data_IF_278279863785
#
_entry.id   IF_278279863785
#
_cell.length_a   1.000
_cell.length_b   1.000
_cell.length_c   1.000
_cell.angle_alpha   90.00
_cell.angle_beta   90.00
_cell.angle_gamma   90.00
#
_symmetry.space_group_name_H-M   'P 1'
#
loop_
_entity.id
_entity.type
_entity.pdbx_description
1 polymer ?
#
# COMPACT_ATOMS: atom_id res chain seq x y z
N UNK A 1 -73.50 -25.42 9.92
CA UNK A 1 -73.29 -26.31 9.07
C UNK A 1 -71.70 -25.58 9.04
N UNK A 2 -70.28 -25.82 9.12
CA UNK A 2 -69.22 -26.23 9.42
C UNK A 2 -68.97 -25.70 10.83
N UNK A 3 -68.69 -26.38 11.96
CA UNK A 3 -67.84 -27.58 11.82
C UNK A 3 -66.28 -27.36 11.96
N UNK A 4 -65.62 -27.59 12.96
CA UNK A 4 -64.09 -28.09 12.97
C UNK A 4 -62.84 -27.23 12.68
N UNK A 5 -62.14 -26.56 13.01
CA UNK A 5 -60.80 -27.73 14.20
C UNK A 5 -60.01 -26.73 14.85
N UNK A 6 -59.59 -27.17 15.79
CA UNK A 6 -58.49 -26.36 16.73
C UNK A 6 -57.02 -27.09 15.96
N UNK A 7 -56.08 -26.32 16.25
CA UNK A 7 -54.78 -26.65 16.09
C UNK A 7 -53.75 -25.57 15.48
N UNK A 8 -52.75 -25.45 16.90
CA UNK A 8 -51.63 -25.16 17.24
C UNK A 8 -50.59 -25.49 16.10
N UNK A 9 -50.13 -24.78 14.88
CA UNK A 9 -48.98 -24.96 14.40
C UNK A 9 -47.90 -24.27 15.13
N UNK A 10 -47.09 -24.92 15.43
CA UNK A 10 -45.57 -24.42 16.02
C UNK A 10 -44.86 -24.75 14.48
N UNK A 11 -44.53 -23.91 13.53
CA UNK A 11 -43.38 -24.07 13.03
C UNK A 11 -42.43 -22.77 12.72
N UNK A 12 -40.79 -22.83 13.45
CA UNK A 12 -39.93 -22.38 13.11
C UNK A 12 -40.02 -21.87 11.78
N UNK A 13 -39.70 -20.38 11.26
CA UNK A 13 -38.80 -20.12 10.06
C UNK A 13 -38.09 -18.93 10.44
N UNK A 14 -36.95 -18.81 10.95
CA UNK A 14 -35.56 -18.03 10.64
C UNK A 14 -36.11 -16.67 9.94
N UNK A 15 -35.94 -15.58 11.18
CA UNK A 15 -35.27 -14.59 10.79
C UNK A 15 -33.24 -14.63 11.03
N UNK A 16 -32.40 -14.46 10.86
CA UNK A 16 -32.24 -13.47 10.41
C UNK A 16 -30.77 -12.85 8.91
N UNK A 17 -30.92 -11.90 8.07
CA UNK A 17 -29.89 -11.67 7.22
C UNK A 17 -30.15 -10.68 7.03
N UNK A 18 -30.53 -9.77 8.25
CA UNK A 18 -30.26 -8.16 7.95
C UNK A 18 -29.18 -7.77 8.10
N UNK A 19 -28.36 -7.06 7.48
CA UNK A 19 -26.68 -6.85 6.75
C UNK A 19 -26.19 -6.28 8.05
N UNK A 20 -25.35 -6.63 8.91
CA UNK A 20 -24.56 -6.61 9.60
C UNK A 20 -23.00 -7.26 9.51
N UNK A 21 -22.95 -6.66 8.37
CA UNK A 21 -21.25 -6.40 8.34
C UNK A 21 -20.79 -4.79 8.41
N UNK A 22 -20.86 -5.07 9.77
CA UNK A 22 -19.90 -3.71 10.28
C UNK A 22 -19.06 -4.68 11.37
N UNK A 23 -17.97 -5.72 10.12
CA UNK A 23 -16.95 -6.12 10.76
C UNK A 23 -16.20 -4.73 11.18
N UNK A 24 -16.43 -4.38 12.37
CA UNK A 24 -14.78 -3.89 12.87
C UNK A 24 -13.44 -4.27 12.43
N UNK A 25 -13.22 -4.21 11.35
CA UNK A 25 -11.76 -3.83 10.79
C UNK A 25 -11.46 -3.14 12.13
N UNK A 26 -10.54 -3.94 12.85
CA UNK A 26 -9.81 -3.32 13.87
C UNK A 26 -8.70 -2.10 13.34
N UNK A 27 -9.11 -0.88 13.53
CA UNK A 27 -8.54 0.29 12.79
C UNK A 27 -7.05 0.12 12.97
N UNK A 28 -6.43 -0.22 11.91
CA UNK A 28 -5.26 -0.67 11.63
C UNK A 28 -4.59 0.83 11.39
N UNK A 29 -3.57 1.75 12.14
CA UNK A 29 -3.92 2.98 12.59
C UNK A 29 -2.74 3.75 11.03
N UNK A 30 -4.08 4.89 10.42
CA UNK A 30 -2.91 5.42 9.66
C UNK A 30 -2.02 6.36 9.31
N UNK A 31 -0.77 5.58 8.69
CA UNK A 31 -0.04 6.68 9.06
C UNK A 31 0.15 7.28 7.44
N UNK A 32 0.95 8.48 7.48
CA UNK A 32 0.90 10.06 6.88
C UNK A 32 1.91 9.80 6.32
N UNK A 33 1.89 9.21 5.06
CA UNK A 33 2.85 9.54 4.18
C UNK A 33 3.25 10.97 3.05
N UNK A 34 4.51 11.38 3.16
CA UNK A 34 4.81 12.56 2.44
C UNK A 34 5.62 12.09 0.78
N UNK A 35 5.59 12.04 0.56
CA UNK A 35 5.95 12.26 -0.97
C UNK A 35 6.37 13.54 -1.47
N UNK A 36 7.83 13.41 -1.97
CA UNK A 36 8.54 15.10 -2.28
C UNK A 36 8.71 14.12 -3.87
N UNK A 37 8.34 14.87 -4.94
CA UNK A 37 8.06 14.84 -6.41
C UNK A 37 8.54 16.33 -7.17
N UNK A 38 9.76 16.31 -7.76
CA UNK A 38 10.13 17.23 -8.58
C UNK A 38 9.65 18.88 -7.73
N UNK A 39 10.39 18.84 -6.64
CA UNK A 39 9.82 19.95 -5.80
C UNK A 39 8.48 19.99 -5.51
N UNK A 40 7.28 19.80 -5.59
CA UNK A 40 5.78 19.08 -5.06
C UNK A 40 6.25 18.17 -3.92
N UNK A 41 5.27 19.04 -2.78
CA UNK A 41 5.01 17.77 -1.74
C UNK A 41 3.69 16.77 -2.32
N UNK A 42 3.54 15.86 -2.15
CA UNK A 42 2.62 14.74 -1.95
C UNK A 42 1.91 14.12 -0.66
N UNK A 43 1.06 14.58 -0.43
CA UNK A 43 0.92 14.00 1.07
C UNK A 43 -0.55 12.74 0.90
N UNK A 44 -0.29 11.31 1.37
CA UNK A 44 -1.39 9.95 1.18
C UNK A 44 -1.54 9.74 2.42
N UNK A 45 -2.28 8.98 2.79
CA UNK A 45 -2.58 8.00 3.66
C UNK A 45 -2.39 6.87 3.28
N UNK A 46 -1.52 5.64 4.17
CA UNK A 46 -1.19 4.42 3.90
C UNK A 46 -1.61 3.75 5.14
N UNK A 47 -1.53 2.59 5.09
CA UNK A 47 -1.99 1.63 6.25
C UNK A 47 -0.87 1.05 6.47
N UNK A 48 -0.61 0.77 7.62
CA UNK A 48 0.46 -0.66 8.23
C UNK A 48 0.46 -2.19 7.24
N UNK A 49 1.55 -2.12 6.91
CA UNK A 49 1.79 -3.50 6.04
C UNK A 49 1.29 -2.89 4.66
N UNK A 50 1.10 -1.94 4.22
CA UNK A 50 1.05 -1.73 2.94
C UNK A 50 2.42 -0.84 2.01
N UNK A 51 2.88 -1.39 1.21
CA UNK A 51 4.09 -0.57 0.73
C UNK A 51 3.81 0.30 0.27
N UNK A 52 5.03 1.33 0.27
CA UNK A 52 5.31 2.27 -0.20
C UNK A 52 4.52 2.43 -1.85
N UNK A 53 4.68 1.46 -2.70
CA UNK A 53 3.97 1.79 -3.93
C UNK A 53 2.57 1.65 -4.06
N UNK A 54 2.11 0.67 -2.92
CA UNK A 54 0.38 0.63 -2.75
C UNK A 54 0.00 1.86 -2.60
N UNK A 55 0.61 2.58 -1.60
CA UNK A 55 0.17 4.05 -0.61
C UNK A 55 0.19 4.73 -2.26
N UNK A 56 0.62 5.18 -2.85
CA UNK A 56 1.26 6.06 -3.90
C UNK A 56 -0.51 5.68 -4.95
N UNK A 57 -0.54 4.25 -5.47
CA UNK A 57 -1.51 4.23 -6.58
C UNK A 57 -2.98 3.87 -5.76
N UNK A 58 -3.14 3.49 -4.70
CA UNK A 58 -4.08 3.78 -3.74
C UNK A 58 -4.77 5.12 -3.72
N UNK A 59 -3.83 6.03 -3.65
CA UNK A 59 -3.70 7.43 -3.45
C UNK A 59 -3.79 8.49 -4.66
N UNK A 60 -4.19 7.64 -5.62
CA UNK A 60 -3.95 8.25 -7.55
C UNK A 60 -2.73 9.08 -7.67
N UNK A 61 -1.88 9.16 -7.12
CA UNK A 61 -0.48 10.55 -6.43
C UNK A 61 -0.43 10.80 -8.30
N UNK A 62 -0.24 11.67 -8.51
CA UNK A 62 0.04 12.14 -10.14
C UNK A 62 1.82 12.12 -10.10
N UNK A 63 2.19 10.63 -9.93
CA UNK A 63 3.72 10.48 -10.13
C UNK A 63 4.18 9.78 -11.97
N UNK A 64 4.32 10.42 -13.14
CA UNK A 64 4.10 9.16 -14.50
C UNK A 64 5.01 8.46 -14.18
N UNK A 65 4.62 7.61 -15.05
CA UNK A 65 5.73 6.17 -15.25
C UNK A 65 6.04 5.01 -13.92
N UNK A 66 5.45 5.72 -12.75
CA UNK A 66 5.37 4.99 -11.20
C UNK A 66 4.69 3.51 -11.24
N UNK A 67 5.89 2.51 -10.78
CA UNK A 67 5.20 1.32 -10.36
C UNK A 67 4.80 0.32 -11.90
N UNK A 68 5.65 0.44 -13.00
CA UNK A 68 5.01 0.09 -14.07
C UNK A 68 5.05 -1.82 -14.27
N UNK A 69 5.39 -2.31 -12.87
CA UNK A 69 5.75 -3.45 -13.29
C UNK A 69 4.59 -4.32 -12.19
N UNK A 70 3.93 -3.24 -11.35
CA UNK A 70 2.47 -3.53 -10.59
C UNK A 70 3.58 -4.01 -9.03
N UNK A 71 4.47 -4.04 -8.78
CA UNK A 71 5.26 -4.36 -7.43
C UNK A 71 6.15 -5.59 -7.69
N UNK A 72 6.01 -6.52 -8.56
CA UNK A 72 6.19 -7.97 -8.83
C UNK A 72 8.27 -7.87 -8.88
N UNK A 73 8.57 -7.04 -8.48
CA UNK A 73 10.47 -6.67 -8.63
C UNK A 73 11.05 -7.42 -10.13
N UNK A 74 10.31 -6.74 -11.13
CA UNK A 74 10.23 -6.65 -12.27
C UNK A 74 10.96 -5.25 -13.07
N UNK A 75 11.19 -4.14 -12.31
CA UNK A 75 11.78 -3.02 -13.00
C UNK A 75 11.80 -1.99 -11.51
N UNK A 76 12.40 -1.15 -12.04
CA UNK A 76 12.99 -0.46 -10.77
C UNK A 76 12.21 1.58 -11.10
N UNK A 77 10.83 1.16 -11.38
CA UNK A 77 10.02 2.29 -11.58
C UNK A 77 9.54 2.96 -10.35
N UNK A 78 9.80 2.12 -9.39
CA UNK A 78 8.88 2.50 -8.12
C UNK A 78 9.95 2.87 -7.09
N UNK A 79 11.30 3.12 -7.22
CA UNK A 79 12.34 3.72 -6.69
C UNK A 79 12.06 4.56 -5.81
N UNK A 80 12.46 4.42 -5.07
CA UNK A 80 12.31 5.99 -3.97
C UNK A 80 13.59 6.09 -3.53
N UNK A 81 13.85 7.18 -2.36
CA UNK A 81 14.70 7.45 -1.73
C UNK A 81 14.62 8.09 -0.05
N UNK A 82 14.72 6.97 0.77
CA UNK A 82 14.58 7.09 1.73
C UNK A 82 15.17 8.08 2.89
N UNK A 83 15.04 8.33 3.90
CA UNK A 83 15.61 9.12 5.24
C UNK A 83 16.54 8.15 5.72
N UNK A 84 17.76 8.82 5.95
CA UNK A 84 19.05 7.43 6.94
C UNK A 84 18.60 6.81 7.79
N UNK A 85 17.53 7.31 8.85
CA UNK A 85 17.05 6.92 10.06
C UNK A 85 15.96 5.89 9.50
N UNK A 86 15.52 6.08 8.56
CA UNK A 86 14.41 4.83 7.90
C UNK A 86 15.38 3.86 7.27
N UNK A 87 15.57 4.08 6.40
CA UNK A 87 16.83 3.34 5.70
C UNK A 87 17.28 1.82 6.20
N UNK A 88 17.53 2.67 8.09
CA UNK A 88 18.90 1.76 8.67
C UNK A 88 17.87 0.64 9.41
N UNK A 89 16.55 0.71 9.28
CA UNK A 89 15.70 0.30 10.60
C UNK A 89 15.24 -1.11 9.28
N UNK A 90 15.47 -0.93 8.00
CA UNK A 90 14.73 -1.66 7.40
C UNK A 90 15.61 -3.12 7.02
N UNK A 91 15.30 -3.83 6.35
CA UNK A 91 15.65 -5.22 6.36
C UNK A 91 16.91 -4.72 4.59
N UNK A 92 18.07 -5.26 4.76
CA UNK A 92 18.85 -5.07 3.98
C UNK A 92 18.28 -5.39 2.34
N UNK A 93 18.21 -4.72 0.74
CA UNK A 93 17.61 -4.87 0.15
C UNK A 93 18.38 -6.66 -0.43
N UNK A 94 17.36 -7.48 -1.17
CA UNK A 94 17.69 -8.23 -2.12
C UNK A 94 18.80 -8.22 -3.20
N UNK A 95 19.66 -9.30 -3.57
CA UNK A 95 20.00 -8.97 -4.56
C UNK A 95 19.57 -8.34 -6.09
N UNK A 96 18.11 -9.20 -5.98
CA UNK A 96 17.15 -8.74 -7.54
C UNK A 96 16.95 -7.72 -7.20
N UNK A 97 16.91 -6.72 -6.00
CA UNK A 97 16.32 -5.54 -5.62
C UNK A 97 17.43 -4.43 -6.26
N UNK A 98 19.23 -4.85 -5.67
CA UNK A 98 20.09 -4.44 -6.00
C UNK A 98 20.49 -3.83 -7.61
N UNK A 99 20.14 -5.16 -8.47
CA UNK A 99 20.57 -5.29 -9.70
C UNK A 99 19.53 -4.29 -10.26
N UNK A 100 18.20 -4.20 -10.06
CA UNK A 100 17.24 -3.45 -10.44
C UNK A 100 17.71 -2.06 -10.25
N UNK A 101 17.90 -1.12 -8.84
CA UNK A 101 18.45 -0.46 -8.05
C UNK A 101 19.52 -0.11 -9.49
N UNK A 102 20.54 -0.46 -9.56
CA UNK A 102 21.77 -0.13 -10.63
C UNK A 102 21.51 0.38 -12.31
N UNK A 103 20.63 -0.23 -12.61
CA UNK A 103 19.11 0.91 -13.41
C UNK A 103 18.82 1.97 -13.48
N UNK A 104 18.07 2.17 -11.75
CA UNK A 104 18.02 3.44 -11.69
C UNK A 104 18.38 4.48 -11.82
N UNK A 105 17.25 5.37 -12.13
CA UNK A 105 17.91 7.22 -11.87
C UNK A 105 18.29 7.58 -10.55
N UNK A 106 19.36 8.25 -10.58
CA UNK A 106 19.92 9.31 -9.27
C UNK A 106 19.34 7.62 -8.11
N UNK A 107 20.30 6.91 -8.42
CA UNK A 107 20.29 5.64 -7.04
C UNK A 107 21.65 6.35 -6.43
N UNK A 108 20.77 6.28 -4.85
CA UNK A 108 22.30 6.45 -4.04
C UNK A 108 22.02 5.50 -2.75
N UNK A 109 22.79 5.73 -2.12
CA UNK A 109 22.93 4.53 -0.67
C UNK A 109 21.46 4.48 0.22
N UNK A 110 20.67 5.41 -0.24
CA UNK A 110 19.65 5.03 0.68
C UNK A 110 18.24 5.19 -0.31
N UNK A 111 18.45 4.57 -1.40
CA UNK A 111 17.68 3.95 -2.49
C UNK A 111 17.09 2.72 -2.46
N UNK A 112 15.64 2.27 -2.36
CA UNK A 112 15.21 1.73 -2.15
C UNK A 112 14.01 1.43 -3.48
N UNK A 113 13.58 0.20 -3.37
CA UNK A 113 12.17 -0.15 -4.48
C UNK A 113 11.24 -0.28 -3.26
N UNK A 114 10.20 1.12 -3.66
CA UNK A 114 9.07 1.41 -2.82
C UNK A 114 8.00 0.20 -2.98
N UNK A 115 7.91 -0.78 -4.37
CA UNK A 115 7.17 -2.26 -3.66
C UNK A 115 7.55 -3.21 -2.88
N UNK A 116 8.91 -3.39 -2.20
CA UNK A 116 9.70 -4.12 -1.35
C UNK A 116 9.46 -3.29 0.02
N UNK A 117 9.60 -1.80 0.69
CA UNK A 117 9.43 -1.21 1.50
C UNK A 117 7.69 -1.18 2.11
N UNK A 118 7.63 -1.82 3.32
CA UNK A 118 6.48 -1.75 3.62
C UNK A 118 6.03 -0.89 5.07
N UNK A 119 5.06 -0.36 5.28
CA UNK A 119 4.92 0.93 5.93
C UNK A 119 5.03 -0.28 7.65
N UNK A 120 5.16 0.32 8.72
CA UNK A 120 5.38 -0.40 9.91
C UNK A 120 5.15 0.58 11.12
N UNK A 121 4.66 0.58 12.27
CA UNK A 121 4.19 0.99 13.39
C UNK A 121 4.88 1.99 13.65
N UNK A 122 6.39 1.72 13.49
CA UNK A 122 7.40 2.50 13.64
C UNK A 122 7.63 3.99 12.72
N UNK A 123 6.62 3.71 11.87
CA UNK A 123 6.56 5.03 10.57
C UNK A 123 5.97 5.99 11.14
N UNK A 124 4.76 5.85 12.13
CA UNK A 124 3.60 7.04 12.80
C UNK A 124 4.45 7.57 13.49
N UNK A 125 3.81 8.78 13.53
CA UNK A 125 2.59 9.52 12.42
C UNK A 125 2.78 9.78 11.32
N UNK A 126 3.84 10.01 11.08
CA UNK A 126 4.55 10.34 9.35
C UNK A 126 5.53 9.93 8.78
N UNK A 127 6.34 9.75 7.55
CA UNK A 127 6.78 9.39 7.47
C UNK A 127 7.23 10.25 5.83
N UNK A 128 8.48 10.61 5.82
CA UNK A 128 8.82 11.45 4.33
C UNK A 128 9.69 10.64 3.10
N UNK A 129 9.23 10.61 2.23
CA UNK A 129 9.80 10.02 1.01
C UNK A 129 10.13 10.85 -0.16
N UNK A 130 11.19 10.26 -0.52
CA UNK A 130 11.45 10.96 -1.74
C UNK A 130 11.53 10.79 -3.39
N UNK A 131 10.57 10.74 -4.06
CA UNK A 131 10.92 10.13 -5.56
C UNK A 131 11.89 11.12 -5.92
N UNK A 132 12.55 10.29 -6.90
CA UNK A 132 13.54 10.51 -7.95
C UNK A 132 13.07 11.42 -9.12
N UNK A 133 13.37 12.16 -9.93
CA UNK A 133 12.43 13.12 -10.99
C UNK A 133 12.77 12.71 -12.35
N UNK A 134 13.31 11.39 -12.10
CA UNK A 134 13.30 10.62 -13.71
C UNK A 134 12.83 9.36 -13.11
N UNK A 135 11.74 8.90 -14.15
CA UNK A 135 11.16 7.22 -13.90
C UNK A 135 11.78 6.49 -15.18
N UNK A 136 12.63 5.53 -14.88
CA UNK A 136 13.19 4.62 -15.58
C UNK A 136 12.24 3.42 -15.97
N UNK A 137 11.86 3.25 -16.74
CA UNK A 137 11.11 1.39 -17.06
C UNK A 137 12.31 0.83 -17.81
N UNK A 138 13.01 -0.28 -17.19
CA UNK A 138 13.78 -1.04 -17.43
C UNK A 138 13.26 -2.20 -18.21
N UNK A 139 12.35 -2.24 -18.69
CA UNK A 139 11.62 -3.26 -18.90
C UNK A 139 11.31 -2.86 -20.89
N UNK A 140 11.70 -1.42 -20.74
CA UNK A 140 11.21 -1.18 -22.33
C UNK A 140 12.86 -0.68 -23.07
N UNK A 141 13.58 -2.21 -22.87
CA UNK A 141 14.99 -2.10 -23.40
C UNK A 141 15.75 -4.01 -23.88
#
# INVERSE_FOLDING_TARGET
MMMVVMRYCIRRAICPQAVLLRGLAAGVPDVKVRFQNRGKTLDAMGKIGQSLYEVIVNADLPIDGYGACEGTLACCTCHVILEPEHYKRLPPPVEEELDLLDLAPEATDFSRLGCQVKLTEEDLPSIEVTVPSEVRDARAY
#
